data_IF_402115912139
#
_entry.id   IF_402115912139
#
_cell.length_a   1.000
_cell.length_b   1.000
_cell.length_c   1.000
_cell.angle_alpha   90.00
_cell.angle_beta   90.00
_cell.angle_gamma   90.00
#
_symmetry.space_group_name_H-M   'P 1'
#
loop_
_entity.id
_entity.type
_entity.pdbx_description
1 polymer ?
#
# COMPACT_ATOMS: atom_id res chain seq x y z
N UNK A 1 34.30 23.31 -7.67
CA UNK A 1 33.36 22.76 -6.77
C UNK A 1 32.34 22.39 -7.86
N UNK A 2 32.62 20.84 -8.35
CA UNK A 2 31.27 20.38 -9.39
C UNK A 2 30.45 20.87 -8.60
N UNK A 3 29.30 21.47 -9.60
CA UNK A 3 27.70 20.76 -9.55
C UNK A 3 27.64 19.69 -10.47
N UNK A 4 27.67 18.76 -9.69
CA UNK A 4 26.85 17.18 -9.87
C UNK A 4 25.52 17.26 -10.71
N UNK A 5 25.61 17.73 -11.85
CA UNK A 5 24.47 17.37 -12.56
C UNK A 5 23.66 15.96 -12.19
N UNK A 6 22.97 15.69 -11.15
CA UNK A 6 22.36 14.65 -11.11
C UNK A 6 21.94 14.56 -13.10
N UNK A 7 22.18 13.92 -13.92
CA UNK A 7 21.56 13.33 -14.81
C UNK A 7 20.38 12.91 -14.85
N UNK A 8 19.01 13.63 -14.59
CA UNK A 8 17.72 12.90 -14.75
C UNK A 8 17.42 11.33 -15.60
N UNK A 9 18.27 10.48 -15.36
CA UNK A 9 17.57 9.54 -16.06
C UNK A 9 16.18 9.57 -16.20
N UNK A 10 15.98 9.18 -17.82
CA UNK A 10 14.36 9.57 -18.18
C UNK A 10 13.81 8.20 -17.46
N UNK A 11 12.85 8.05 -16.69
CA UNK A 11 12.34 6.83 -16.32
C UNK A 11 11.59 6.14 -17.40
N UNK A 12 11.49 4.88 -18.06
CA UNK A 12 11.25 4.23 -18.89
C UNK A 12 9.26 4.65 -18.81
N UNK A 13 8.97 4.69 -20.22
CA UNK A 13 7.55 4.59 -20.12
C UNK A 13 7.08 3.41 -20.23
N UNK A 14 5.75 2.76 -19.20
CA UNK A 14 5.56 1.57 -19.26
C UNK A 14 4.04 1.32 -20.07
N UNK A 15 4.54 0.05 -20.80
CA UNK A 15 3.63 -0.26 -21.97
C UNK A 15 2.95 -1.36 -21.71
N UNK A 16 1.59 -1.15 -21.31
CA UNK A 16 0.96 -2.07 -20.70
C UNK A 16 0.81 -3.54 -21.72
N UNK A 17 0.94 -3.65 -22.92
CA UNK A 17 1.36 -4.51 -24.00
C UNK A 17 3.02 -5.26 -24.08
N UNK A 18 3.33 -4.31 -23.49
CA UNK A 18 4.73 -4.66 -23.21
C UNK A 18 5.16 -6.14 -22.65
N UNK A 19 6.63 -6.24 -22.17
CA UNK A 19 7.12 -7.13 -21.29
C UNK A 19 6.47 -7.25 -19.66
N UNK A 20 5.99 -8.43 -19.49
CA UNK A 20 4.85 -8.42 -17.59
C UNK A 20 6.39 -7.91 -17.28
N UNK A 21 6.06 -7.32 -15.91
CA UNK A 21 7.16 -6.69 -14.68
C UNK A 21 7.55 -8.13 -14.07
N UNK A 22 8.98 -7.87 -13.47
CA UNK A 22 9.16 -9.18 -12.76
C UNK A 22 10.15 -8.73 -12.05
N UNK A 23 10.60 -9.20 -11.20
CA UNK A 23 11.14 -8.58 -9.60
C UNK A 23 10.49 -7.80 -9.07
N UNK A 24 11.07 -7.09 -8.52
CA UNK A 24 10.62 -5.91 -7.86
C UNK A 24 10.62 -4.25 -9.13
N UNK A 25 9.51 -3.98 -9.58
CA UNK A 25 9.21 -2.89 -10.28
C UNK A 25 8.27 -1.63 -9.55
N UNK A 26 8.94 -0.65 -9.26
CA UNK A 26 8.21 0.55 -9.28
C UNK A 26 7.27 1.19 -10.72
N UNK A 27 6.19 1.28 -10.18
CA UNK A 27 5.28 1.98 -11.53
C UNK A 27 4.41 3.35 -11.01
N UNK A 28 5.58 4.61 -11.20
CA UNK A 28 5.01 5.86 -11.14
C UNK A 28 3.67 6.29 -11.86
N UNK A 29 2.73 6.39 -11.30
CA UNK A 29 1.37 6.35 -12.28
C UNK A 29 0.92 7.98 -11.72
N UNK A 30 0.88 8.92 -12.44
CA UNK A 30 0.35 10.66 -12.24
C UNK A 30 -0.89 10.47 -11.96
N UNK A 31 -1.71 11.23 -11.74
CA UNK A 31 -3.15 11.72 -11.34
C UNK A 31 -3.79 11.34 -13.13
N UNK A 32 -4.87 10.49 -13.13
CA UNK A 32 -5.35 10.34 -14.13
C UNK A 32 -4.77 9.58 -15.37
N UNK A 33 -3.68 8.95 -15.30
CA UNK A 33 -2.77 7.70 -15.92
C UNK A 33 -3.49 6.19 -15.69
N UNK A 34 -4.12 6.48 -15.21
CA UNK A 34 -4.75 4.96 -15.97
C UNK A 34 -3.92 3.53 -14.73
N UNK A 35 -3.98 4.23 -13.35
CA UNK A 35 -3.60 3.35 -12.22
C UNK A 35 -4.39 1.78 -12.21
N UNK A 36 -5.77 2.34 -12.17
CA UNK A 36 -6.42 0.71 -11.76
C UNK A 36 -6.49 0.04 -13.24
N UNK A 37 -6.99 0.95 -14.21
CA UNK A 37 -6.62 -0.01 -15.60
C UNK A 37 -5.58 -0.72 -15.74
N UNK A 38 -4.29 -0.33 -15.39
CA UNK A 38 -3.24 -0.85 -15.78
C UNK A 38 -2.95 -2.03 -15.07
N UNK A 39 -3.73 -1.86 -13.56
CA UNK A 39 -3.25 -3.21 -12.58
C UNK A 39 -4.49 -4.19 -12.74
N UNK A 40 -5.70 -3.77 -13.54
CA UNK A 40 -6.82 -5.14 -13.97
C UNK A 40 -6.20 -5.26 -15.42
N UNK A 41 -5.66 -4.77 -16.36
CA UNK A 41 -4.45 -5.29 -17.30
C UNK A 41 -3.85 -6.56 -17.04
N UNK A 42 -2.73 -6.08 -15.72
CA UNK A 42 -1.89 -6.56 -15.67
C UNK A 42 -2.07 -7.93 -15.08
N UNK A 43 -3.08 -8.26 -14.50
CA UNK A 43 -3.93 -9.24 -13.74
C UNK A 43 -4.66 -10.11 -14.73
N UNK A 44 -5.07 -9.17 -15.43
CA UNK A 44 -5.05 -10.25 -16.81
C UNK A 44 -4.44 -11.02 -17.62
N UNK A 45 -3.01 -9.99 -17.60
CA UNK A 45 -2.01 -10.64 -18.43
C UNK A 45 -1.45 -11.55 -17.48
N UNK A 46 -1.17 -11.63 -16.64
CA UNK A 46 -0.41 -12.77 -15.69
C UNK A 46 -1.55 -14.00 -15.75
N UNK A 47 -2.62 -14.00 -15.59
CA UNK A 47 -3.48 -15.15 -15.80
C UNK A 47 -3.52 -15.72 -17.22
N UNK A 48 -4.06 -14.90 -18.01
CA UNK A 48 -4.18 -15.00 -19.28
C UNK A 48 -2.57 -16.05 -19.94
N UNK A 49 -1.50 -15.20 -19.95
CA UNK A 49 -0.37 -15.81 -20.30
C UNK A 49 0.55 -16.92 -19.24
N UNK A 50 -0.37 -17.29 -18.05
CA UNK A 50 -0.13 -18.30 -17.41
C UNK A 50 1.15 -18.44 -16.48
N UNK A 51 1.57 -16.90 -16.09
CA UNK A 51 2.38 -16.26 -14.89
C UNK A 51 1.77 -16.85 -13.89
N UNK A 52 0.55 -16.74 -13.80
CA UNK A 52 0.00 -17.23 -12.50
C UNK A 52 -1.39 -17.15 -12.40
N UNK A 53 -1.65 -18.65 -11.74
CA UNK A 53 -3.26 -18.17 -11.31
C UNK A 53 -4.20 -17.36 -10.37
N UNK A 54 -5.25 -17.68 -9.87
CA UNK A 54 -5.61 -15.69 -9.81
C UNK A 54 -5.70 -16.19 -8.12
N UNK A 55 -5.89 -17.20 -7.79
CA UNK A 55 -5.24 -17.05 -6.22
C UNK A 55 -3.89 -17.20 -5.78
N UNK A 56 -2.92 -17.30 -6.96
CA UNK A 56 -1.62 -16.58 -6.66
C UNK A 56 -1.55 -15.38 -7.39
N UNK A 57 -2.69 -14.48 -7.05
CA UNK A 57 -2.59 -12.86 -7.25
C UNK A 57 -3.02 -12.53 -6.13
N UNK A 58 -1.94 -11.51 -5.53
CA UNK A 58 -1.86 -10.37 -4.42
C UNK A 58 -2.66 -9.24 -4.49
N UNK A 59 -3.32 -8.33 -4.35
CA UNK A 59 -3.79 -7.38 -4.96
C UNK A 59 -4.19 -6.50 -3.89
N UNK A 60 -3.26 -5.26 -3.07
CA UNK A 60 -3.39 -4.59 -2.03
C UNK A 60 -3.58 -2.95 -2.25
N UNK A 61 -4.67 -2.85 -1.84
CA UNK A 61 -4.59 -1.09 -1.49
C UNK A 61 -5.35 -0.55 -0.34
N UNK A 62 -5.14 0.82 -0.45
CA UNK A 62 -5.01 1.51 1.04
C UNK A 62 -6.84 1.24 1.65
N UNK A 63 -7.93 1.34 0.78
CA UNK A 63 -9.14 1.49 1.59
C UNK A 63 -10.20 0.20 1.54
N UNK A 64 -11.30 0.17 1.81
CA UNK A 64 -12.34 -0.49 1.80
C UNK A 64 -13.13 -0.41 0.37
N UNK A 65 -13.05 0.95 -0.07
CA UNK A 65 -13.66 0.85 -1.08
C UNK A 65 -13.12 0.64 -2.36
N UNK A 66 -11.78 1.42 -2.16
CA UNK A 66 -10.78 1.00 -3.13
C UNK A 66 -10.86 -0.04 -3.88
N UNK A 67 -10.33 -1.36 -2.60
CA UNK A 67 -10.63 -3.07 -2.85
C UNK A 67 -12.00 -3.21 -2.87
N UNK A 68 -12.76 -2.69 -3.31
CA UNK A 68 -14.24 -3.05 -3.82
C UNK A 68 -13.97 -2.49 -5.24
N UNK A 69 -13.95 -1.47 -5.99
CA UNK A 69 -13.59 -0.88 -7.08
C UNK A 69 -12.75 -1.79 -7.62
N UNK A 70 -11.57 -1.87 -7.07
CA UNK A 70 -10.66 -2.59 -7.81
C UNK A 70 -10.85 -3.99 -7.82
N UNK A 71 -11.81 -4.74 -7.16
CA UNK A 71 -12.43 -6.26 -7.30
C UNK A 71 -13.24 -5.86 -8.69
N UNK A 72 -14.07 -5.30 -8.79
CA UNK A 72 -14.77 -5.02 -9.86
C UNK A 72 -13.95 -4.80 -11.24
N UNK A 73 -13.30 -3.36 -11.21
CA UNK A 73 -12.10 -3.49 -12.66
C UNK A 73 -11.40 -4.78 -13.10
N UNK A 74 -10.88 -5.55 -12.16
CA UNK A 74 -10.33 -6.75 -12.26
C UNK A 74 -11.66 -7.81 -12.88
N UNK A 75 -12.48 -8.01 -12.48
CA UNK A 75 -13.19 -8.73 -12.69
C UNK A 75 -14.01 -8.42 -14.22
N UNK A 76 -13.88 -6.90 -14.41
CA UNK A 76 -14.70 -6.94 -15.49
C UNK A 76 -13.76 -6.97 -16.65
N UNK A 77 -12.25 -6.66 -16.12
CA UNK A 77 -11.18 -6.68 -17.60
C UNK A 77 -11.31 -8.23 -17.56
N UNK A 78 -11.15 -9.05 -16.84
CA UNK A 78 -11.14 -10.80 -16.80
C UNK A 78 -12.38 -11.44 -17.69
N UNK A 79 -13.94 -10.71 -17.46
CA UNK A 79 -14.60 -11.01 -18.60
C UNK A 79 -14.53 -10.37 -19.58
N UNK A 80 -14.23 -9.31 -19.97
CA UNK A 80 -13.97 -8.12 -21.23
C UNK A 80 -13.24 -9.36 -22.37
N UNK A 81 -11.87 -9.64 -21.37
CA UNK A 81 -10.76 -10.45 -21.78
C UNK A 81 -11.12 -12.05 -22.49
N UNK A 82 -11.48 -12.39 -21.67
CA UNK A 82 -12.77 -13.99 -21.97
C UNK A 82 -13.59 -14.18 -23.00
N UNK A 83 -14.34 -13.12 -22.68
CA UNK A 83 -15.58 -12.90 -24.17
C UNK A 83 -14.85 -12.72 -25.20
N UNK A 84 -13.87 -11.49 -25.34
CA UNK A 84 -13.38 -10.81 -26.98
C UNK A 84 -12.59 -12.59 -27.18
N UNK A 85 -11.85 -13.43 -26.73
CA UNK A 85 -10.69 -14.36 -27.28
C UNK A 85 -11.28 -15.55 -27.15
N UNK A 86 -13.24 -15.27 -27.67
CA UNK A 86 -14.31 -16.25 -28.13
C UNK A 86 -14.55 -16.17 -29.27
N UNK A 87 -13.75 -15.02 -29.86
CA UNK A 87 -13.98 -14.50 -31.37
C UNK A 87 -12.36 -14.31 -31.41
N UNK A 88 -10.93 -15.04 -31.78
CA UNK A 88 -10.04 -14.29 -32.34
C UNK A 88 -9.83 -13.80 -33.59
N UNK A 89 -10.62 -13.72 -34.25
CA UNK A 89 -10.48 -12.74 -35.20
C UNK A 89 -10.90 -11.45 -35.23
N UNK A 90 -12.04 -11.01 -34.37
CA UNK A 90 -12.43 -10.06 -33.75
C UNK A 90 -11.56 -8.96 -32.76
N UNK A 91 -10.99 -9.62 -32.02
CA UNK A 91 -10.51 -9.70 -30.84
C UNK A 91 -8.75 -9.00 -31.36
N UNK A 92 -8.41 -9.27 -32.49
CA UNK A 92 -7.00 -9.00 -33.09
C UNK A 92 -7.43 -7.42 -33.70
N UNK A 93 -8.51 -7.52 -34.03
CA UNK A 93 -9.01 -6.29 -34.76
C UNK A 93 -9.46 -5.46 -34.22
N UNK A 94 -10.00 -5.53 -32.97
CA UNK A 94 -10.50 -4.31 -31.95
C UNK A 94 -9.84 -3.45 -31.60
N UNK A 95 -10.13 -2.27 -30.88
CA UNK A 95 -9.39 -0.71 -30.82
C UNK A 95 -9.25 -1.22 -28.96
N UNK A 96 -9.40 -1.87 -28.81
CA UNK A 96 -8.83 -2.62 -27.24
C UNK A 96 -7.08 -3.29 -27.48
N UNK A 97 -6.53 -2.61 -27.35
CA UNK A 97 -4.66 -3.48 -27.74
C UNK A 97 -4.57 -4.37 -26.95
N UNK A 98 -4.83 -4.85 -25.36
CA UNK A 98 -4.88 -5.56 -24.70
C UNK A 98 -5.14 -7.24 -25.42
N UNK A 99 -6.51 -6.60 -25.87
CA UNK A 99 -7.62 -8.04 -26.34
C UNK A 99 -6.72 -8.10 -27.69
N UNK A 100 -6.18 -7.04 -28.45
CA UNK A 100 -5.09 -7.42 -29.62
C UNK A 100 -3.60 -8.19 -29.39
N UNK A 101 -3.52 -7.93 -28.26
CA UNK A 101 -2.41 -8.66 -27.51
C UNK A 101 -2.74 -10.14 -27.11
N UNK A 102 -3.84 -10.06 -26.57
CA UNK A 102 -4.26 -11.43 -25.85
C UNK A 102 -4.56 -12.60 -27.14
N UNK A 103 -4.90 -11.59 -28.02
CA UNK A 103 -5.37 -12.54 -29.57
C UNK A 103 -4.34 -13.15 -30.47
N UNK A 104 -3.06 -12.82 -30.06
CA UNK A 104 -1.52 -12.80 -31.24
C UNK A 104 -0.94 -14.11 -30.74
N UNK A 105 -0.48 -15.11 -31.93
CA UNK A 105 -0.76 -16.44 -31.76
C UNK A 105 -1.88 -17.09 -32.73
N UNK A 106 -1.36 -18.49 -32.25
CA UNK A 106 -2.68 -19.70 -33.13
C UNK A 106 -3.57 -19.55 -32.50
N UNK A 107 -4.47 -19.70 -33.29
CA UNK A 107 -6.11 -20.21 -31.93
C UNK A 107 -5.81 -20.96 -31.09
N UNK A 108 -5.12 -22.24 -31.59
CA UNK A 108 -4.92 -23.09 -29.95
C UNK A 108 -4.45 -22.12 -28.92
N UNK A 109 -3.27 -21.32 -29.13
CA UNK A 109 -2.81 -20.57 -27.80
C UNK A 109 -3.71 -19.24 -27.26
N UNK A 110 -4.23 -18.47 -28.77
CA UNK A 110 -5.36 -17.78 -27.94
C UNK A 110 -6.39 -18.56 -26.94
N UNK A 111 -6.92 -20.27 -27.48
CA UNK A 111 -7.90 -20.74 -27.15
C UNK A 111 -7.57 -21.25 -25.24
N UNK A 112 -6.27 -21.29 -25.00
CA UNK A 112 -5.50 -21.73 -23.64
C UNK A 112 -5.03 -20.75 -23.31
N UNK A 113 -5.21 -19.58 -23.49
CA UNK A 113 -5.15 -18.02 -22.84
C UNK A 113 -6.61 -17.92 -22.26
N UNK A 114 -7.93 -17.58 -23.42
CA UNK A 114 -9.00 -17.86 -23.03
C UNK A 114 -9.98 -18.52 -21.72
N UNK A 115 -9.12 -20.33 -21.65
CA UNK A 115 -9.35 -21.26 -20.70
C UNK A 115 -8.62 -20.75 -19.65
N UNK A 116 -7.80 -20.67 -19.49
CA UNK A 116 -7.24 -19.89 -17.88
C UNK A 116 -7.81 -18.29 -17.56
N UNK A 117 -8.50 -17.86 -18.49
CA UNK A 117 -9.45 -16.79 -17.63
C UNK A 117 -10.47 -17.25 -17.29
N UNK A 118 -11.08 -17.97 -17.79
CA UNK A 118 -12.55 -19.06 -18.15
C UNK A 118 -12.31 -19.40 -16.65
N UNK A 119 -11.24 -20.25 -15.96
CA UNK A 119 -10.80 -20.80 -14.67
C UNK A 119 -10.58 -19.84 -13.93
N UNK A 120 -10.31 -19.12 -13.98
CA UNK A 120 -10.25 -17.67 -12.63
C UNK A 120 -11.58 -16.92 -12.79
N UNK A 121 -12.01 -16.67 -13.37
CA UNK A 121 -13.84 -16.11 -13.47
C UNK A 121 -14.18 -17.24 -12.66
N UNK A 122 -14.57 -18.35 -12.58
CA UNK A 122 -14.97 -19.37 -11.59
C UNK A 122 -14.25 -19.38 -10.45
N UNK A 123 -12.97 -19.50 -10.10
CA UNK A 123 -12.68 -19.14 -8.59
C UNK A 123 -12.26 -17.67 -8.76
N UNK A 124 -13.19 -16.71 -9.16
CA UNK A 124 -12.50 -15.44 -8.46
C UNK A 124 -13.07 -15.00 -7.33
N UNK A 125 -13.62 -15.53 -6.37
CA UNK A 125 -14.01 -15.25 -5.12
C UNK A 125 -12.63 -15.40 -4.40
N UNK A 126 -12.15 -16.15 -4.54
CA UNK A 126 -10.43 -17.12 -4.12
C UNK A 126 -9.19 -16.09 -4.19
N UNK A 127 -9.45 -15.25 -5.02
CA UNK A 127 -8.87 -13.91 -5.36
C UNK A 127 -8.58 -13.47 -3.95
N UNK A 128 -6.95 -12.53 -3.97
CA UNK A 128 -6.28 -12.07 -2.83
C UNK A 128 -6.53 -10.25 -3.21
N UNK A 129 -7.68 -10.01 -3.30
CA UNK A 129 -7.80 -8.67 -3.02
C UNK A 129 -8.53 -7.82 -1.77
N UNK A 130 -7.50 -7.56 -1.17
CA UNK A 130 -7.67 -6.89 0.23
C UNK A 130 -7.07 -5.23 0.42
N UNK A 131 -7.76 -5.28 1.55
CA UNK A 131 -6.40 -3.98 2.03
C UNK A 131 -5.54 -4.52 2.74
N UNK A 132 -3.97 -3.75 3.46
CA UNK A 132 -2.74 -4.35 4.30
C UNK A 132 -3.42 -4.99 5.33
N UNK A 133 -4.28 -4.79 6.05
CA UNK A 133 -5.16 -4.65 7.23
C UNK A 133 -5.79 -6.77 6.90
N UNK A 134 -6.48 -6.32 5.85
CA UNK A 134 -6.86 -8.07 5.37
C UNK A 134 -5.94 -8.70 5.32
N UNK A 135 -5.09 -8.50 4.24
CA UNK A 135 -3.42 -9.40 4.03
C UNK A 135 -3.18 -9.62 5.35
N UNK A 136 -2.72 -8.60 5.99
CA UNK A 136 -2.40 -9.26 7.65
C UNK A 136 -2.82 -10.21 8.44
N UNK A 137 -4.37 -10.18 8.34
CA UNK A 137 -5.25 -10.90 9.14
C UNK A 137 -5.38 -12.34 8.42
N UNK A 138 -5.50 -12.36 7.05
CA UNK A 138 -5.23 -13.72 6.76
C UNK A 138 -4.44 -14.25 6.43
N UNK A 139 -2.59 -13.25 6.62
CA UNK A 139 -1.40 -14.29 6.75
C UNK A 139 -1.43 -14.70 8.26
N UNK A 140 -1.72 -13.87 9.25
CA UNK A 140 -1.63 -14.15 10.50
C UNK A 140 -2.85 -15.92 10.72
N UNK A 141 -3.72 -15.69 10.16
CA UNK A 141 -4.39 -17.01 10.02
C UNK A 141 -4.05 -18.36 9.59
N UNK A 142 -3.54 -18.03 8.32
CA UNK A 142 -2.92 -19.06 7.30
C UNK A 142 -1.61 -19.92 8.23
N UNK A 143 -0.59 -18.46 8.57
CA UNK A 143 0.11 -19.47 9.39
C UNK A 143 0.51 -19.71 10.49
N UNK A 144 -0.78 -20.49 11.33
CA UNK A 144 -1.11 -20.98 12.33
C UNK A 144 -0.17 -20.48 13.57
N UNK A 145 0.53 -19.06 13.44
CA UNK A 145 1.10 -18.74 14.57
C UNK A 145 0.07 -18.33 16.07
N UNK A 146 0.19 -19.58 16.73
CA UNK A 146 -1.11 -19.21 17.59
C UNK A 146 -0.54 -19.60 19.24
N UNK A 147 1.15 -19.35 18.63
CA UNK A 147 1.88 -19.81 19.58
C UNK A 147 2.19 -18.59 21.04
N UNK A 148 1.85 -17.67 21.31
CA UNK A 148 1.51 -16.33 22.20
C UNK A 148 -0.02 -15.91 21.92
N UNK A 149 -0.75 -16.29 21.20
CA UNK A 149 -1.95 -15.85 20.88
C UNK A 149 -3.11 -15.63 21.85
N UNK A 150 -3.31 -14.73 22.33
CA UNK A 150 -5.08 -14.97 23.05
C UNK A 150 -5.72 -15.54 22.21
N UNK A 151 -6.12 -16.45 22.19
CA UNK A 151 -7.19 -16.80 20.70
C UNK A 151 -8.65 -16.09 21.20
N UNK A 152 -8.69 -15.81 22.27
CA UNK A 152 -10.31 -15.23 22.75
C UNK A 152 -9.69 -13.44 22.68
N UNK A 153 -8.90 -13.14 21.88
CA UNK A 153 -8.57 -11.79 21.91
C UNK A 153 -10.02 -10.73 21.44
N UNK A 154 -10.42 -9.84 21.75
CA UNK A 154 -11.24 -9.35 21.14
C UNK A 154 -10.95 -8.33 19.75
N UNK A 155 -11.59 -8.57 18.65
CA UNK A 155 -10.63 -7.16 17.76
C UNK A 155 -11.89 -5.80 17.75
N UNK A 156 -11.11 -4.64 17.84
CA UNK A 156 -12.31 -3.57 18.00
C UNK A 156 -11.34 -2.51 17.26
N UNK A 157 -12.19 -1.73 16.81
CA UNK A 157 -11.54 -0.68 15.13
C UNK A 157 -11.04 0.51 16.08
N UNK A 158 -11.33 1.05 17.14
CA UNK A 158 -10.74 1.74 17.93
C UNK A 158 -10.07 1.17 19.07
N UNK A 159 -9.09 2.01 19.82
CA UNK A 159 -8.80 1.90 21.32
C UNK A 159 -9.51 3.26 21.91
N UNK A 160 -9.53 4.55 21.30
CA UNK A 160 -10.21 5.51 22.05
C UNK A 160 -10.47 5.44 23.38
N UNK A 161 -11.66 4.24 23.75
CA UNK A 161 -12.08 4.00 24.89
C UNK A 161 -11.05 4.23 25.76
N UNK A 162 -10.02 2.74 25.90
CA UNK A 162 -9.05 2.90 26.45
C UNK A 162 -7.86 4.11 26.89
N UNK A 163 -7.52 4.74 25.50
CA UNK A 163 -6.74 6.03 25.39
C UNK A 163 -7.76 7.26 26.19
N UNK A 164 -9.19 7.20 26.19
CA UNK A 164 -9.73 8.14 27.34
C UNK A 164 -9.45 7.91 28.77
N UNK A 165 -9.89 6.19 28.59
CA UNK A 165 -9.44 5.95 30.50
C UNK A 165 -8.03 6.12 31.22
N UNK A 166 -7.19 5.64 29.89
CA UNK A 166 -6.14 6.42 30.33
C UNK A 166 -5.21 7.53 31.04
N UNK A 167 -5.60 8.82 29.43
CA UNK A 167 -5.66 10.04 30.00
C UNK A 167 -6.37 10.43 31.23
N UNK A 168 -7.52 10.05 31.59
CA UNK A 168 -8.42 10.31 32.77
C UNK A 168 -7.55 9.85 33.81
N UNK A 169 -7.16 8.21 34.16
CA UNK A 169 -6.00 7.81 35.30
C UNK A 169 -4.75 8.87 35.29
N UNK A 170 -3.79 9.10 34.20
CA UNK A 170 -3.02 9.66 34.32
C UNK A 170 -2.72 10.90 34.67
N UNK A 171 -4.14 11.96 33.96
CA UNK A 171 -4.47 13.27 34.72
C UNK A 171 -4.82 13.17 36.10
N UNK A 172 -5.18 12.42 36.58
CA UNK A 172 -6.18 12.63 37.92
C UNK A 172 -4.90 12.12 38.83
N UNK A 173 -4.10 11.33 38.39
CA UNK A 173 -2.82 10.68 39.60
C UNK A 173 -1.70 12.13 39.62
N UNK A 174 -1.84 12.60 38.20
CA UNK A 174 -0.39 13.89 38.17
C UNK A 174 -0.97 15.52 38.98
N UNK A 175 -2.40 15.99 38.44
CA UNK A 175 -2.97 16.59 38.93
C UNK A 175 -4.10 16.66 39.72
N UNK A 176 -4.56 15.68 40.16
CA UNK A 176 -5.75 15.78 41.22
C UNK A 176 -5.21 15.31 42.44
N UNK A 177 -4.41 15.32 43.05
CA UNK A 177 -4.12 15.76 44.08
C UNK A 177 -3.65 17.54 45.07
N UNK A 178 -4.23 17.26 45.92
CA UNK A 178 -4.38 18.65 46.32
C UNK A 178 -2.90 19.53 46.73
N UNK A 179 -2.13 18.59 46.26
CA UNK A 179 -0.14 19.33 46.32
C UNK A 179 0.26 19.26 44.98
N UNK A 180 -0.31 18.95 43.97
CA UNK A 180 0.01 18.69 42.62
C UNK A 180 0.50 19.99 41.91
N UNK A 181 0.40 21.30 42.28
CA UNK A 181 0.01 22.80 41.76
C UNK A 181 -0.77 22.50 40.67
N UNK A 182 -0.66 23.56 39.80
CA UNK A 182 -1.43 24.01 38.90
C UNK A 182 -0.92 23.09 37.74
N UNK A 183 -2.29 22.51 36.76
CA UNK A 183 -1.63 21.61 35.62
C UNK A 183 -1.24 22.51 34.41
N UNK A 184 0.18 21.63 33.88
CA UNK A 184 0.98 22.04 32.65
C UNK A 184 0.24 22.24 31.34
N UNK A 185 -1.38 21.52 31.38
CA UNK A 185 -1.96 21.51 29.90
C UNK A 185 -3.16 21.07 30.67
N UNK A 186 -4.21 21.41 30.03
CA UNK A 186 -5.81 21.02 30.27
C UNK A 186 -6.33 19.15 30.17
N UNK A 187 -6.94 19.13 30.56
CA UNK A 187 -6.82 17.37 29.96
C UNK A 187 -7.72 17.37 28.52
N UNK A 188 -8.34 18.07 27.67
CA UNK A 188 -8.49 18.16 26.87
C UNK A 188 -6.67 18.56 25.91
N UNK A 189 -6.21 19.03 26.09
CA UNK A 189 -4.73 18.90 25.53
C UNK A 189 -4.25 18.35 25.89
N UNK A 190 -4.09 17.07 26.97
CA UNK A 190 -3.28 15.76 27.29
C UNK A 190 -4.14 14.81 26.23
N UNK A 191 -5.46 14.77 26.20
CA UNK A 191 -6.25 13.98 25.56
C UNK A 191 -5.66 13.78 23.72
N UNK A 192 -5.86 15.28 23.48
CA UNK A 192 -5.31 15.46 21.98
C UNK A 192 -3.66 14.99 21.70
N UNK A 193 -2.93 15.10 22.91
CA UNK A 193 -1.40 15.10 23.05
C UNK A 193 -1.67 13.03 23.13
N UNK A 194 -1.82 12.63 23.46
CA UNK A 194 -2.35 10.68 24.20
C UNK A 194 -3.09 10.74 22.44
N UNK A 195 -3.83 10.86 22.07
CA UNK A 195 -4.31 10.83 20.77
C UNK A 195 -3.82 10.46 19.75
N UNK A 196 -2.97 11.22 19.61
CA UNK A 196 -1.99 11.77 18.36
C UNK A 196 -0.65 10.61 18.99
N UNK A 197 -0.26 10.49 20.12
CA UNK A 197 0.63 9.50 20.11
C UNK A 197 0.68 8.13 20.23
N UNK A 198 -0.60 7.91 20.54
CA UNK A 198 -0.90 6.38 20.36
C UNK A 198 -1.51 6.16 18.61
N UNK A 199 -2.05 7.16 18.12
CA UNK A 199 -2.98 7.18 16.73
C UNK A 199 -1.95 6.25 15.67
N UNK A 200 -0.39 6.89 15.78
CA UNK A 200 0.65 6.30 14.88
C UNK A 200 1.95 5.19 16.27
N UNK A 201 1.56 4.45 16.27
CA UNK A 201 2.70 3.84 17.14
C UNK A 201 4.00 3.39 16.45
N UNK A 202 3.98 3.41 15.45
CA UNK A 202 5.05 3.12 14.73
C UNK A 202 6.04 4.32 14.62
N UNK A 203 5.52 5.55 14.53
CA UNK A 203 6.39 6.73 14.91
C UNK A 203 6.95 6.85 15.66
N UNK A 204 8.48 7.43 15.45
CA UNK A 204 9.26 7.62 16.72
C UNK A 204 8.72 8.89 17.29
N UNK A 205 8.59 9.04 18.90
CA UNK A 205 8.31 10.14 19.79
C UNK A 205 9.47 11.15 19.57
N UNK A 206 9.17 12.27 19.20
CA UNK A 206 10.38 13.04 19.63
C UNK A 206 10.14 14.66 20.43
N UNK A 207 10.67 15.85 21.28
CA UNK A 207 12.06 14.81 21.36
C UNK A 207 12.54 13.63 22.10
N UNK A 208 13.39 12.89 22.07
CA UNK A 208 14.10 12.18 23.53
C UNK A 208 14.96 12.34 24.17
N UNK A 209 15.03 13.61 23.94
CA UNK A 209 16.30 14.78 24.55
C UNK A 209 15.92 16.20 25.32
N UNK A 210 14.50 15.98 25.42
CA UNK A 210 14.03 17.33 25.73
C UNK A 210 14.53 17.38 27.75
N UNK A 211 15.17 18.41 27.67
CA UNK A 211 15.67 18.74 29.17
C UNK A 211 14.35 20.08 29.46
N UNK A 212 14.18 21.09 28.82
CA UNK A 212 13.52 22.12 28.52
C UNK A 212 11.75 21.75 28.77
N UNK A 213 11.32 22.27 29.79
CA UNK A 213 9.97 22.01 29.99
C UNK A 213 9.17 23.40 29.23
N UNK A 214 7.76 23.06 28.59
CA UNK A 214 7.20 22.03 28.48
C UNK A 214 6.83 20.86 27.75
N UNK A 215 8.05 20.45 26.78
CA UNK A 215 8.12 19.52 25.90
C UNK A 215 8.79 17.82 26.34
N UNK A 216 9.47 18.10 27.44
CA UNK A 216 9.99 17.16 28.67
C UNK A 216 9.34 16.63 28.94
N UNK A 217 7.83 16.71 29.74
CA UNK A 217 6.59 16.74 30.04
C UNK A 217 5.98 16.05 28.99
N UNK A 218 5.37 17.02 27.70
CA UNK A 218 4.73 16.09 26.90
C UNK A 218 5.15 15.20 26.47
N UNK A 219 6.42 14.88 26.21
CA UNK A 219 7.08 13.79 25.64
C UNK A 219 6.84 12.30 26.79
N UNK A 220 7.72 12.50 28.18
CA UNK A 220 6.74 11.57 28.98
C UNK A 220 5.68 11.31 29.68
N UNK A 221 4.56 12.17 29.04
CA UNK A 221 3.82 11.72 29.35
C UNK A 221 3.24 10.80 27.94
N UNK A 222 3.54 11.01 26.74
CA UNK A 222 2.86 10.58 25.38
C UNK A 222 3.65 8.84 25.67
N UNK A 223 4.66 8.96 26.02
CA UNK A 223 5.67 7.24 26.25
C UNK A 223 5.13 6.21 27.43
N UNK A 224 4.51 6.98 28.49
CA UNK A 224 3.59 6.60 29.79
C UNK A 224 2.50 6.49 29.18
N UNK A 225 1.56 7.20 28.30
CA UNK A 225 0.40 6.59 28.33
C UNK A 225 0.49 5.77 26.88
N UNK A 226 1.36 5.75 26.13
CA UNK A 226 1.41 4.19 24.80
C UNK A 226 1.40 3.43 25.69
N UNK A 227 2.31 3.18 26.55
CA UNK A 227 2.99 1.64 27.15
C UNK A 227 1.62 1.17 28.83
N UNK A 228 1.35 2.56 29.00
CA UNK A 228 -0.25 2.28 29.58
C UNK A 228 -1.64 1.27 28.78
N UNK A 229 -1.59 2.20 27.64
CA UNK A 229 -2.61 1.58 26.37
C UNK A 229 -2.46 0.41 26.22
N UNK A 230 -0.81 -0.05 26.29
CA UNK A 230 -0.53 -1.46 25.14
C UNK A 230 -1.34 -2.73 26.89
N UNK A 231 -0.33 -2.04 28.26
CA UNK A 231 -0.67 -2.77 29.40
C UNK A 231 -2.48 -3.05 29.05
N UNK A 232 -3.28 -2.16 29.08
CA UNK A 232 -4.45 -2.37 29.23
C UNK A 232 -5.41 -3.07 27.84
N UNK A 233 -5.04 -2.96 26.73
CA UNK A 233 -5.38 -4.00 25.62
C UNK A 233 -4.88 -4.86 26.26
N UNK A 234 -3.72 -5.39 26.24
CA UNK A 234 -3.21 -6.82 26.78
C UNK A 234 -4.10 -7.31 27.45
N UNK A 235 -3.90 -6.85 28.87
CA UNK A 235 -4.99 -7.52 30.15
C UNK A 235 -6.51 -7.45 29.61
N UNK A 236 -7.04 -6.66 28.56
CA UNK A 236 -8.36 -6.91 28.46
C UNK A 236 -8.39 -7.97 27.01
N UNK A 237 -7.15 -8.16 26.65
CA UNK A 237 -7.05 -9.01 25.71
C UNK A 237 -7.95 -8.17 24.09
N UNK A 238 -7.58 -6.98 24.03
CA UNK A 238 -7.82 -6.28 23.00
C UNK A 238 -6.81 -6.63 21.89
N UNK A 239 -7.73 -6.24 20.68
CA UNK A 239 -6.82 -6.30 19.90
C UNK A 239 -7.66 -4.80 18.39
N UNK A 240 -6.55 -4.38 17.54
CA UNK A 240 -6.45 -3.65 16.53
C UNK A 240 -6.35 -3.96 15.47
N UNK A 241 -6.19 -2.93 14.38
CA UNK A 241 -5.71 -3.48 13.07
C UNK A 241 -4.12 -2.86 13.48
N UNK A 242 -3.71 -1.95 13.48
CA UNK A 242 -2.32 -1.97 13.60
C UNK A 242 -1.58 -3.54 14.32
N UNK A 243 -2.12 -3.92 15.69
CA UNK A 243 -1.69 -5.22 15.62
C UNK A 243 -1.46 -6.08 14.78
N UNK A 244 -2.16 -5.83 13.69
CA UNK A 244 -2.30 -7.23 12.79
C UNK A 244 -0.70 -7.21 12.38
N UNK A 245 -0.60 -5.52 11.79
CA UNK A 245 0.58 -5.28 10.83
C UNK A 245 2.05 -5.59 12.14
N UNK A 246 1.92 -5.28 13.13
CA UNK A 246 3.07 -5.47 14.10
C UNK A 246 3.32 -7.18 14.33
N UNK A 247 2.52 -7.46 14.74
CA UNK A 247 2.47 -8.87 14.93
C UNK A 247 2.83 -10.14 13.78
N UNK A 248 2.48 -9.56 12.33
CA UNK A 248 3.07 -10.23 11.38
C UNK A 248 4.48 -9.54 11.09
N UNK A 249 4.70 -8.48 11.05
CA UNK A 249 6.26 -8.30 10.80
C UNK A 249 7.10 -8.92 12.12
N UNK A 250 6.60 -9.10 13.18
CA UNK A 250 7.26 -9.91 14.44
C UNK A 250 7.36 -11.19 14.05
N UNK A 251 6.52 -12.31 13.65
CA UNK A 251 6.72 -13.11 12.93
C UNK A 251 7.42 -13.62 12.39
N UNK A 252 7.71 -12.62 11.30
CA UNK A 252 8.65 -12.66 10.14
C UNK A 252 10.09 -12.49 10.33
N UNK A 253 10.19 -11.55 11.19
CA UNK A 253 11.53 -11.34 12.02
C UNK A 253 12.10 -11.56 12.95
N UNK A 254 11.39 -12.77 13.67
CA UNK A 254 11.75 -13.71 14.89
C UNK A 254 13.03 -14.87 14.43
N UNK A 255 13.81 -14.61 14.75
CA UNK A 255 15.04 -15.25 14.77
C UNK A 255 14.58 -16.71 14.31
N UNK A 256 14.15 -17.55 14.95
CA UNK A 256 13.95 -19.13 14.89
C UNK A 256 12.62 -19.88 14.10
N UNK A 257 11.78 -19.04 13.80
CA UNK A 257 10.48 -18.69 12.67
C UNK A 257 10.31 -18.14 11.82
N UNK A 258 11.27 -16.99 11.64
CA UNK A 258 10.65 -16.13 10.34
C UNK A 258 10.69 -16.08 9.41
N UNK A 259 11.74 -17.26 8.98
CA UNK A 259 11.97 -17.70 7.52
C UNK A 259 10.88 -18.75 7.66
N UNK A 260 10.36 -19.82 8.20
CA UNK A 260 9.12 -20.19 8.22
C UNK A 260 8.03 -19.50 7.87
N UNK A 261 7.73 -18.26 8.07
CA UNK A 261 6.44 -17.46 8.11
C UNK A 261 6.92 -16.99 6.88
N UNK A 262 8.09 -16.32 6.60
CA UNK A 262 8.14 -15.85 5.12
C UNK A 262 8.11 -16.65 4.07
N UNK A 263 8.46 -18.25 4.01
CA UNK A 263 8.39 -19.20 3.12
C UNK A 263 6.66 -19.15 3.04
N UNK A 264 5.97 -19.83 3.56
CA UNK A 264 4.68 -20.01 3.59
C UNK A 264 3.72 -18.55 3.36
N UNK A 265 3.98 -17.56 3.31
CA UNK A 265 3.67 -16.25 3.21
C UNK A 265 4.03 -16.05 1.58
N UNK A 266 4.84 -15.99 1.25
CA UNK A 266 5.51 -16.31 -0.37
C UNK A 266 4.91 -17.80 -1.48
N UNK A 267 4.83 -18.51 -0.88
CA UNK A 267 4.49 -19.48 -1.55
C UNK A 267 3.15 -19.63 -2.09
N UNK A 268 2.06 -18.67 -1.21
CA UNK A 268 0.79 -18.57 -1.79
C UNK A 268 0.96 -17.42 -2.90
N UNK A 269 1.76 -16.55 -3.15
CA UNK A 269 1.80 -15.78 -4.34
C UNK A 269 3.00 -15.74 -5.35
N UNK A 270 2.32 -15.64 -6.52
CA UNK A 270 4.02 -15.83 -7.61
C UNK A 270 3.76 -14.03 -7.83
N UNK A 271 2.65 -13.71 -7.78
CA UNK A 271 2.75 -12.08 -8.17
C UNK A 271 2.04 -11.07 -7.08
N UNK A 272 2.66 -10.24 -6.92
CA UNK A 272 1.90 -9.06 -5.92
C UNK A 272 1.85 -7.87 -6.32
N UNK A 273 0.81 -7.20 -6.18
CA UNK A 273 1.10 -5.71 -6.74
C UNK A 273 -0.27 -4.78 -5.81
N UNK A 274 0.83 -3.50 -5.80
CA UNK A 274 0.63 -2.91 -4.21
C UNK A 274 -0.22 -1.74 -4.83
N UNK A 275 -1.14 -1.21 -5.19
CA UNK A 275 -2.01 0.34 -5.24
C UNK A 275 -1.52 0.99 -3.92
N UNK A 276 -1.75 2.20 -4.23
CA UNK A 276 -1.58 3.61 -3.65
C UNK A 276 -0.51 3.31 -2.75
N UNK A 277 1.18 3.15 -3.00
CA UNK A 277 2.48 2.40 -2.74
C UNK A 277 2.54 3.73 -1.75
N UNK A 278 2.14 5.00 -2.33
CA UNK A 278 2.89 6.32 -1.70
C UNK A 278 2.12 6.52 -0.24
N UNK A 279 1.10 5.69 0.42
CA UNK A 279 0.09 5.73 1.50
C UNK A 279 0.89 4.60 2.36
N UNK A 280 2.02 3.81 1.97
CA UNK A 280 1.96 2.95 2.31
C UNK A 280 3.62 3.56 3.91
N UNK A 281 2.62 2.60 4.75
CA UNK A 281 3.80 3.06 6.10
C UNK A 281 5.12 2.15 6.52
N UNK A 282 6.07 2.50 6.89
CA UNK A 282 7.59 1.30 7.05
C UNK A 282 7.09 0.30 7.32
N UNK A 283 6.32 -0.41 8.18
CA UNK A 283 5.70 -1.61 9.17
C UNK A 283 5.34 -2.26 7.76
N UNK A 284 4.36 -1.38 6.89
CA UNK A 284 3.45 -2.09 5.94
C UNK A 284 4.77 -2.47 4.61
N UNK A 285 5.56 -2.01 4.51
CA UNK A 285 6.99 -1.90 3.57
C UNK A 285 7.93 -3.25 4.02
N UNK A 286 8.15 -3.34 5.40
CA UNK A 286 9.15 -4.11 5.74
C UNK A 286 8.13 -5.47 5.43
N UNK A 287 6.94 -5.68 5.81
CA UNK A 287 6.20 -6.84 5.54
C UNK A 287 6.49 -7.36 4.28
N UNK A 288 5.85 -6.23 3.49
CA UNK A 288 6.35 -6.95 2.06
C UNK A 288 7.90 -7.32 1.28
N UNK A 289 8.45 -6.25 1.88
CA UNK A 289 9.99 -6.89 1.52
C UNK A 289 10.77 -7.69 1.84
N UNK A 290 10.25 -8.18 3.27
CA UNK A 290 10.52 -9.34 3.87
C UNK A 290 10.20 -10.71 3.31
N UNK A 291 8.72 -10.53 2.85
CA UNK A 291 8.11 -11.76 2.09
C UNK A 291 8.25 -11.91 0.82
N UNK A 292 8.50 -10.69 -0.14
CA UNK A 292 8.18 -11.28 -1.73
C UNK A 292 9.40 -9.89 -2.15
N UNK A 293 10.14 -9.07 -1.61
CA UNK A 293 10.92 -8.50 -2.53
C UNK A 293 12.05 -9.31 -2.64
N UNK A 294 12.72 -9.98 -3.86
CA UNK A 294 13.52 -10.89 -4.44
C UNK A 294 13.22 -12.02 -4.51
N UNK A 295 12.20 -12.63 -4.19
CA UNK A 295 11.80 -13.79 -3.99
C UNK A 295 10.18 -14.25 -5.20
N UNK A 296 9.47 -12.77 -5.41
CA UNK A 296 8.09 -12.71 -6.24
C UNK A 296 8.54 -11.63 -6.99
N UNK A 297 7.51 -11.91 -8.14
CA UNK A 297 6.96 -10.70 -8.59
C UNK A 297 6.25 -9.65 -7.64
N UNK A 298 6.67 -8.25 -7.69
CA UNK A 298 6.36 -7.29 -6.65
C UNK A 298 6.21 -5.43 -7.38
N UNK A 299 5.29 -5.35 -7.97
CA UNK A 299 4.52 -4.30 -8.86
C UNK A 299 4.05 -3.18 -7.55
N UNK A 300 5.14 -2.44 -7.65
CA UNK A 300 4.55 -1.03 -6.12
C UNK A 300 3.97 -0.05 -7.22
N UNK A 301 2.59 0.34 -7.34
CA UNK A 301 1.79 1.20 -7.88
C UNK A 301 1.50 2.38 -7.77
N UNK A 302 2.20 3.81 -7.75
CA UNK A 302 1.58 4.93 -6.75
C UNK A 302 2.54 5.89 -7.65
N UNK A 303 1.98 7.35 -6.44
CA UNK A 303 2.65 8.65 -6.98
C UNK A 303 2.65 9.50 -6.00
N UNK A 304 4.73 9.64 -5.75
CA UNK A 304 5.09 10.27 -4.43
C UNK A 304 4.31 11.52 -4.47
N UNK A 305 3.92 12.00 -5.26
CA UNK A 305 3.11 13.41 -5.45
C UNK A 305 1.52 13.55 -4.86
N UNK A 306 1.23 12.39 -4.53
CA UNK A 306 -0.06 12.44 -4.11
C UNK A 306 -0.32 12.17 -2.84
N UNK A 307 1.08 11.71 -1.99
CA UNK A 307 1.05 11.05 -0.81
C UNK A 307 0.76 12.32 0.25
N UNK A 308 -0.57 12.15 0.91
CA UNK A 308 -1.16 13.37 1.41
C UNK A 308 -1.87 12.56 2.92
N UNK A 309 -1.18 11.35 3.37
CA UNK A 309 -1.73 11.00 4.34
C UNK A 309 -1.11 10.22 5.47
N UNK A 310 -0.23 11.27 5.53
CA UNK A 310 1.15 11.52 6.31
C UNK A 310 0.22 11.22 8.40
N UNK A 311 -0.90 12.08 8.19
CA UNK A 311 -1.55 11.92 9.67
C UNK A 311 -2.00 10.40 9.73
N UNK A 312 -1.89 9.41 8.69
CA UNK A 312 -2.58 8.18 8.94
C UNK A 312 -1.23 7.06 8.79
N UNK A 313 -0.16 7.82 8.97
CA UNK A 313 1.18 6.92 8.77
C UNK A 313 1.80 6.95 7.67
N UNK A 314 1.05 7.09 6.48
CA UNK A 314 1.88 6.96 5.25
C UNK A 314 2.87 7.73 5.11
N UNK A 315 3.83 7.56 4.92
CA UNK A 315 5.54 7.95 4.60
C UNK A 315 5.86 7.91 3.66
N UNK A 316 6.39 9.16 2.64
CA UNK A 316 6.86 9.21 0.89
C UNK A 316 8.35 8.64 1.52
N UNK A 317 9.15 8.47 2.65
CA UNK A 317 10.36 8.35 2.04
C UNK A 317 10.05 6.33 2.76
N UNK A 318 9.31 6.34 2.87
CA UNK A 318 8.94 4.81 2.29
C UNK A 318 8.89 4.34 0.80
N UNK A 319 8.43 5.15 0.55
CA UNK A 319 8.47 4.88 -1.32
C UNK A 319 9.39 5.27 -1.78
N UNK A 320 10.19 5.92 -1.50
CA UNK A 320 11.51 6.60 -1.83
C UNK A 320 12.91 5.60 -1.32
N UNK A 321 12.29 4.97 -0.22
CA UNK A 321 13.37 4.11 0.06
C UNK A 321 13.03 2.85 -0.75
N UNK A 322 11.48 2.29 -1.14
CA UNK A 322 11.60 0.98 -1.76
C UNK A 322 11.58 1.15 -3.41
N UNK A 323 12.15 2.30 -3.91
CA UNK A 323 12.47 3.18 -5.33
C UNK A 323 13.64 3.13 -5.07
N UNK A 324 14.31 2.90 -4.35
CA UNK A 324 16.02 3.07 -4.55
C UNK A 324 16.69 1.18 -4.18
N UNK A 325 15.68 0.24 -3.79
CA UNK A 325 15.67 -1.23 -3.95
C UNK A 325 15.17 -1.53 -5.27
N UNK A 326 13.96 -0.77 -6.29
CA UNK A 326 13.27 -1.51 -6.92
C UNK A 326 14.74 -1.99 -8.14
N UNK A 327 14.12 -2.89 -8.80
CA UNK A 327 14.94 -3.32 -9.94
C UNK A 327 14.71 -2.65 -11.35
N UNK A 328 13.69 -2.18 -11.17
CA UNK A 328 13.09 -1.57 -12.29
C UNK A 328 12.05 -0.62 -12.02
N UNK A 329 12.06 0.66 -12.47
CA UNK A 329 11.32 1.79 -12.38
C UNK A 329 11.08 2.60 -13.52
N UNK A 330 9.78 2.43 -13.96
CA UNK A 330 8.72 3.22 -14.81
C UNK A 330 7.69 3.99 -14.31
N UNK A 331 6.93 4.70 -15.95
CA UNK A 331 5.83 5.79 -15.59
C UNK A 331 4.98 5.30 -16.54
N UNK A 332 3.75 5.88 -16.09
CA UNK A 332 2.41 5.81 -16.63
C UNK A 332 2.24 7.29 -17.90
N UNK A 333 2.90 7.96 -18.82
CA UNK A 333 2.93 9.43 -18.96
C UNK A 333 1.68 9.36 -20.28
N UNK A 334 0.51 8.84 -19.80
CA UNK A 334 -0.41 9.33 -20.51
C UNK A 334 -2.00 9.33 -20.04
N UNK A 335 -2.10 10.88 -19.78
CA UNK A 335 -3.07 10.89 -18.92
C UNK A 335 -4.76 10.85 -19.78
N UNK A 336 -5.42 9.95 -19.10
CA UNK A 336 -7.06 9.55 -19.51
C UNK A 336 -8.28 10.39 -19.40
N UNK A 337 -7.91 11.78 -17.95
CA UNK A 337 -8.93 12.04 -17.06
C UNK A 337 -9.03 13.64 -18.14
N UNK A 338 -8.05 14.47 -18.30
CA UNK A 338 -8.00 15.80 -18.88
C UNK A 338 -7.43 16.12 -19.94
N UNK A 339 -7.80 17.29 -20.78
CA UNK A 339 -7.33 17.54 -21.37
C UNK A 339 -6.54 18.38 -21.85
N UNK A 340 -5.40 18.28 -22.96
CA UNK A 340 -4.37 19.01 -23.07
C UNK A 340 -4.22 20.25 -22.68
N UNK A 341 -4.99 21.90 -22.60
CA UNK A 341 -4.61 22.76 -21.78
C UNK A 341 -5.06 22.78 -19.90
N UNK A 342 -5.84 21.70 -19.67
CA UNK A 342 -5.20 21.60 -18.13
C UNK A 342 -4.08 21.12 -17.86
N UNK A 343 -3.81 20.39 -18.37
CA UNK A 343 -2.23 19.54 -18.61
C UNK A 343 -0.81 20.65 -18.34
N UNK A 344 -1.80 20.99 -19.67
CA UNK A 344 -0.66 22.72 -20.04
C UNK A 344 -0.12 23.69 -19.02
N UNK A 345 -1.34 23.82 -18.26
CA UNK A 345 -1.39 24.65 -16.94
C UNK A 345 -0.40 24.32 -16.00
N UNK A 346 -0.78 23.06 -15.69
CA UNK A 346 -0.19 21.99 -14.59
C UNK A 346 1.08 22.19 -14.94
N UNK A 347 1.69 22.02 -16.11
CA UNK A 347 3.18 21.69 -16.65
C UNK A 347 3.99 22.78 -16.66
N UNK A 348 3.10 24.24 -16.87
CA UNK A 348 3.70 25.71 -17.04
C UNK A 348 3.68 25.76 -15.10
N UNK A 349 2.97 25.43 -14.23
CA UNK A 349 2.68 25.88 -12.62
C UNK A 349 4.12 24.90 -12.26
N UNK A 350 3.97 23.50 -12.32
CA UNK A 350 4.36 22.82 -11.29
C UNK A 350 6.03 21.61 -12.48
N UNK A 351 6.11 22.16 -13.53
CA UNK A 351 7.11 20.83 -14.41
C UNK A 351 8.64 21.33 -13.86
N UNK A 352 8.80 20.50 -13.96
CA UNK A 352 10.12 19.85 -13.05
C UNK A 352 10.61 20.62 -11.80
N UNK A 353 9.31 20.83 -10.93
CA UNK A 353 9.31 21.07 -9.83
C UNK A 353 9.54 20.27 -8.76
N UNK A 354 10.09 20.26 -7.72
CA UNK A 354 10.31 18.95 -6.61
C UNK A 354 9.60 19.30 -5.89
N UNK A 355 9.05 18.23 -5.41
CA UNK A 355 7.67 19.01 -3.89
C UNK A 355 8.30 17.98 -2.70
N UNK A 356 8.50 18.72 -1.74
CA UNK A 356 9.52 18.02 -0.51
C UNK A 356 10.53 17.58 -0.63
N UNK A 357 10.96 16.58 -1.56
CA UNK A 357 12.39 16.16 -1.52
C UNK A 357 12.83 16.24 -3.06
N UNK A 358 13.96 16.13 -3.43
CA UNK A 358 14.56 16.29 -4.93
C UNK A 358 14.19 15.37 -5.93
N UNK A 359 14.12 13.61 -5.29
CA UNK A 359 13.44 12.90 -6.40
C UNK A 359 12.03 12.73 -6.48
N UNK A 360 11.28 13.99 -5.93
CA UNK A 360 9.88 13.86 -6.05
C UNK A 360 9.50 15.17 -7.61
N UNK A 361 10.13 14.32 -8.43
CA UNK A 361 10.07 15.19 -9.74
C UNK A 361 8.62 15.50 -10.45
N UNK A 362 7.58 16.67 -10.53
CA UNK A 362 6.53 17.03 -11.51
C UNK A 362 7.20 16.44 -12.74
N UNK A 363 6.73 15.46 -13.87
CA UNK A 363 6.86 15.12 -14.89
C UNK A 363 5.65 15.48 -15.69
N UNK A 364 6.12 15.85 -17.08
CA UNK A 364 4.70 16.24 -18.01
C UNK A 364 4.00 14.82 -18.31
N UNK A 365 3.21 14.65 -18.55
CA UNK A 365 2.16 14.19 -18.93
C UNK A 365 1.11 13.87 -20.32
N UNK A 366 0.79 13.25 -21.31
CA UNK A 366 0.75 13.75 -22.35
C UNK A 366 -0.86 12.78 -22.28
N UNK A 367 -2.04 14.22 -22.92
CA UNK A 367 -3.55 14.01 -23.07
C UNK A 367 -3.30 13.24 -23.96
N UNK A 368 -4.44 11.91 -23.32
CA UNK A 368 -4.90 10.84 -24.20
C UNK A 368 -5.69 11.55 -25.56
N UNK A 369 -6.41 11.99 -24.96
CA UNK A 369 -7.63 13.07 -26.09
C UNK A 369 -7.52 14.53 -25.98
N UNK A 370 -7.81 14.71 -26.97
CA UNK A 370 -7.71 16.39 -27.48
C UNK A 370 -8.41 17.19 -27.88
N UNK A 371 -9.56 17.10 -27.68
CA UNK A 371 -10.72 17.53 -27.55
C UNK A 371 -11.43 17.85 -26.11
N UNK A 372 -12.42 18.60 -25.86
CA UNK A 372 -13.19 19.46 -24.62
C UNK A 372 -14.13 18.17 -24.31
N UNK A 373 -14.31 17.26 -23.48
CA UNK A 373 -15.56 16.51 -23.35
C UNK A 373 -16.42 17.14 -22.55
#
# INVERSE_FOLDING_TARGET
MSRDTHDTEAVAEFDVCGPLPSGTTVLEASAGTGKTFTIAALAARYVAEGYAELHELMLVTFGRAATQELRERVRERLVSAERGLGDPSYARTADDELLGLLADGTDDEVAIRRKRLTTALGDFDAATIATTHGFCQQMLTGLGVAGDYAPDATFVESVDDVVAEVVVDLYLRKWGRPDAGEPMMTYAEMLALVRTAVGDRHARLLPTDAEAEPAAERYRLAVAARAEVEARKSQRRLRDYDDLLTQLRDAMTDPDRGEAARQRVRERYRVVMVDEFQDTDPVQWQILRLAFHGHTTLVLIGDPKQAIYAFRGGDVATYLSASQQAATHQTLGRNWRSDPALLGGLAAAFGGAALGHPDIVVRPVAAAWHGRR
#
